data_IF_231596509525
#
_entry.id   IF_231596509525
#
_cell.length_a   1.000
_cell.length_b   1.000
_cell.length_c   1.000
_cell.angle_alpha   90.00
_cell.angle_beta   90.00
_cell.angle_gamma   90.00
#
_symmetry.space_group_name_H-M   'P 1'
#
loop_
_entity.id
_entity.type
_entity.pdbx_description
1 polymer ?
#
# COMPACT_ATOMS: atom_id res chain seq x y z
N UNK A 1 -26.03 5.47 22.07
CA UNK A 1 -26.14 6.75 20.90
C UNK A 1 -25.07 6.95 19.82
N UNK A 2 -24.48 5.46 19.39
CA UNK A 2 -23.56 5.51 18.50
C UNK A 2 -23.77 6.28 17.22
N UNK A 3 -22.91 7.45 17.01
CA UNK A 3 -22.80 8.42 15.98
C UNK A 3 -22.46 7.23 15.07
N UNK A 4 -23.04 7.15 13.65
CA UNK A 4 -22.61 6.34 12.19
C UNK A 4 -21.09 6.94 11.94
N UNK A 5 -20.32 6.07 11.91
CA UNK A 5 -18.63 6.39 11.54
C UNK A 5 -18.53 6.80 10.08
N UNK A 6 -19.40 7.22 9.55
CA UNK A 6 -19.89 7.87 8.05
C UNK A 6 -19.13 9.50 7.91
N UNK A 7 -19.07 10.36 9.09
CA UNK A 7 -18.48 11.28 8.64
C UNK A 7 -17.06 11.39 8.49
N UNK A 8 -16.44 10.29 9.32
CA UNK A 8 -14.84 10.20 9.35
C UNK A 8 -14.26 9.80 8.11
N UNK A 9 -15.21 8.51 7.30
CA UNK A 9 -14.45 7.99 6.49
C UNK A 9 -15.05 9.13 5.19
N UNK A 10 -16.02 10.02 5.10
CA UNK A 10 -16.22 11.41 3.99
C UNK A 10 -14.91 11.87 4.51
N UNK A 11 -14.91 12.55 5.08
CA UNK A 11 -13.63 13.43 5.53
C UNK A 11 -12.04 13.09 5.46
N UNK A 12 -12.18 11.68 5.20
CA UNK A 12 -10.28 11.15 5.00
C UNK A 12 -10.82 11.20 3.45
N UNK A 13 -12.02 10.52 3.10
CA UNK A 13 -11.46 10.41 1.40
C UNK A 13 -11.81 11.57 0.67
N UNK A 14 -12.13 12.29 1.23
CA UNK A 14 -12.14 14.17 0.86
C UNK A 14 -10.35 14.67 0.79
N UNK A 15 -9.71 13.79 1.85
CA UNK A 15 -8.41 14.22 2.20
C UNK A 15 -7.90 13.62 1.25
N UNK A 16 -7.64 12.62 0.95
CA UNK A 16 -7.10 12.12 -0.29
C UNK A 16 -7.44 12.28 -1.12
N UNK A 17 -8.87 12.53 -1.85
CA UNK A 17 -8.87 13.32 -3.09
C UNK A 17 -8.08 14.52 -3.25
N UNK A 18 -8.00 15.23 -2.67
CA UNK A 18 -7.43 16.18 -2.67
C UNK A 18 -5.71 16.24 -2.84
N UNK A 19 -5.60 15.92 -1.84
CA UNK A 19 -4.16 14.88 -2.10
C UNK A 19 -3.56 14.63 -3.62
N UNK A 20 -5.02 13.44 -3.83
CA UNK A 20 -4.44 12.82 -4.97
C UNK A 20 -4.34 13.97 -6.39
N UNK A 21 -5.32 14.49 -6.30
CA UNK A 21 -5.57 16.11 -7.31
C UNK A 21 -4.05 16.79 -7.42
N UNK A 22 -3.60 17.47 -6.05
CA UNK A 22 -2.43 18.03 -6.29
C UNK A 22 -1.15 17.41 -7.07
N UNK A 23 -1.42 15.53 -6.44
CA UNK A 23 -0.33 14.85 -7.50
C UNK A 23 -0.24 14.65 -8.76
N UNK A 24 -1.32 14.65 -9.39
CA UNK A 24 -1.72 14.69 -10.45
C UNK A 24 -1.62 16.14 -11.35
N UNK A 25 -1.76 17.63 -10.43
CA UNK A 25 -1.43 18.64 -11.09
C UNK A 25 0.10 18.60 -11.12
N UNK A 26 0.96 17.93 -10.15
CA UNK A 26 2.68 17.88 -9.98
C UNK A 26 3.05 17.10 -11.49
N UNK A 27 2.47 15.91 -11.95
CA UNK A 27 2.37 14.82 -12.45
C UNK A 27 2.66 15.65 -13.82
N UNK A 28 1.78 16.37 -14.67
CA UNK A 28 1.04 16.97 -15.48
C UNK A 28 1.98 18.23 -15.91
N UNK A 29 2.74 18.33 -16.95
CA UNK A 29 3.53 19.65 -17.17
C UNK A 29 2.26 20.53 -17.30
N UNK A 30 2.05 21.84 -16.97
CA UNK A 30 1.64 22.59 -17.31
C UNK A 30 1.94 23.78 -18.20
N UNK A 31 1.63 24.17 -19.02
CA UNK A 31 2.55 24.93 -20.06
C UNK A 31 3.56 26.04 -19.48
N UNK A 32 5.11 25.87 -19.82
CA UNK A 32 5.96 26.53 -19.11
C UNK A 32 5.82 26.41 -17.40
N UNK A 33 5.91 25.09 -17.22
CA UNK A 33 6.08 24.84 -16.15
C UNK A 33 7.01 23.44 -16.07
N UNK A 34 7.80 22.69 -15.66
CA UNK A 34 8.24 21.92 -15.95
C UNK A 34 7.93 20.83 -14.70
N UNK A 35 7.56 19.59 -15.35
CA UNK A 35 6.70 18.39 -14.48
C UNK A 35 8.14 18.97 -12.95
N UNK A 36 7.29 18.69 -11.68
CA UNK A 36 7.87 18.73 -10.44
C UNK A 36 8.12 17.37 -9.86
N UNK A 37 7.42 16.28 -10.12
CA UNK A 37 7.44 14.43 -9.76
C UNK A 37 7.77 13.75 -11.10
N UNK A 38 8.99 13.24 -10.83
CA UNK A 38 9.84 12.58 -11.97
C UNK A 38 8.14 11.38 -12.42
N UNK A 39 7.62 11.37 -14.13
CA UNK A 39 6.34 10.80 -14.29
C UNK A 39 6.11 9.38 -13.17
N UNK A 40 7.39 8.79 -13.74
CA UNK A 40 7.21 7.49 -12.61
C UNK A 40 7.09 7.29 -11.34
N UNK A 41 7.45 8.68 -10.67
CA UNK A 41 7.31 8.37 -8.96
C UNK A 41 6.00 8.95 -9.03
N UNK A 42 5.85 10.02 -9.64
CA UNK A 42 4.15 10.78 -9.54
C UNK A 42 3.14 9.24 -9.85
N UNK A 43 3.09 8.40 -10.55
CA UNK A 43 1.99 7.36 -10.71
C UNK A 43 2.69 6.57 -9.88
N UNK A 44 3.58 5.76 -9.87
CA UNK A 44 3.11 5.48 -8.40
C UNK A 44 2.88 5.59 -6.92
N UNK A 45 2.82 6.68 -6.78
CA UNK A 45 2.44 7.67 -5.52
C UNK A 45 1.03 7.66 -6.20
N UNK A 46 0.64 8.07 -6.36
CA UNK A 46 -0.74 7.95 -7.23
C UNK A 46 -1.51 6.78 -6.76
N UNK A 47 -1.11 5.54 -7.77
CA UNK A 47 -1.63 4.54 -7.38
C UNK A 47 -1.66 3.63 -5.84
N UNK A 48 -0.15 3.97 -5.28
CA UNK A 48 -0.79 3.60 -3.68
C UNK A 48 -1.56 4.59 -3.39
N UNK A 49 -1.53 5.65 -2.45
CA UNK A 49 -3.31 6.05 -2.59
C UNK A 49 -3.99 5.55 -2.72
N UNK A 50 -4.61 5.72 -4.28
CA UNK A 50 -5.84 4.70 -4.71
C UNK A 50 -6.02 3.36 -3.75
N UNK A 51 -4.75 2.80 -3.83
CA UNK A 51 -4.75 1.39 -2.73
C UNK A 51 -4.68 1.42 -1.28
N UNK A 52 -4.12 2.51 -0.78
CA UNK A 52 -4.64 2.75 0.74
C UNK A 52 -6.26 3.07 0.64
N UNK A 53 -6.65 3.64 0.09
CA UNK A 53 -8.35 4.31 -0.22
C UNK A 53 -9.22 2.91 -0.18
N UNK A 54 -8.97 2.36 -1.30
CA UNK A 54 -9.70 0.83 -1.17
C UNK A 54 -9.72 -0.05 0.01
N UNK A 55 -8.62 -0.11 0.33
CA UNK A 55 -8.09 -1.40 1.56
C UNK A 55 -8.63 -0.40 2.98
N UNK A 56 -8.69 1.09 3.01
CA UNK A 56 -9.37 1.63 4.05
C UNK A 56 -10.75 0.95 4.08
N UNK A 57 -11.50 1.40 2.72
CA UNK A 57 -12.94 1.06 2.38
C UNK A 57 -12.94 0.08 3.00
N UNK A 58 -12.74 -1.26 2.08
CA UNK A 58 -13.02 -2.53 2.31
C UNK A 58 -12.53 -2.81 3.94
N UNK A 59 -11.79 -1.99 4.58
CA UNK A 59 -11.78 -2.84 6.44
C UNK A 59 -13.50 -1.89 7.20
N UNK A 60 -13.31 -0.61 6.74
CA UNK A 60 -14.81 0.12 7.55
C UNK A 60 -15.85 -0.87 7.04
N UNK A 61 -15.60 -1.06 5.61
CA UNK A 61 -17.09 -2.00 5.63
C UNK A 61 -17.25 -3.55 6.04
N UNK A 62 -16.41 -3.91 6.56
CA UNK A 62 -16.04 -5.51 7.54
C UNK A 62 -16.02 -5.04 8.68
N UNK A 63 -15.21 -4.29 9.46
CA UNK A 63 -16.09 -3.53 10.60
C UNK A 63 -17.40 -3.28 10.53
N UNK A 64 -18.07 -2.74 10.10
CA UNK A 64 -19.41 -2.52 9.86
C UNK A 64 -20.14 -4.12 9.74
N UNK A 65 -19.72 -4.64 9.00
CA UNK A 65 -20.82 -6.61 8.74
C UNK A 65 -20.26 -6.89 10.04
N UNK A 66 -19.17 -6.45 10.34
CA UNK A 66 -18.80 -7.35 11.58
C UNK A 66 -19.40 -7.07 13.20
N UNK A 67 -20.07 -5.54 13.22
CA UNK A 67 -20.25 -4.82 14.27
C UNK A 67 -21.53 -5.74 14.84
N UNK A 68 -22.60 -6.43 13.47
CA UNK A 68 -23.62 -6.39 13.96
C UNK A 68 -23.73 -8.28 13.70
N UNK A 69 -22.76 -9.06 14.02
CA UNK A 69 -22.33 -10.53 13.80
C UNK A 69 -21.70 -11.20 15.02
N UNK A 70 -22.16 -11.81 16.44
CA UNK A 70 -21.13 -12.33 17.46
C UNK A 70 -20.12 -12.89 16.15
N UNK A 71 -18.90 -12.73 16.90
CA UNK A 71 -17.62 -13.47 16.25
C UNK A 71 -17.77 -15.31 16.32
N UNK A 72 -18.75 -15.41 15.30
CA UNK A 72 -18.85 -17.27 15.56
C UNK A 72 -17.63 -17.28 14.64
N UNK A 73 -16.42 -17.81 15.71
CA UNK A 73 -15.48 -18.63 15.45
C UNK A 73 -14.92 -18.48 13.76
N UNK A 74 -13.76 -17.55 13.34
CA UNK A 74 -12.87 -17.12 12.41
C UNK A 74 -12.67 -18.43 11.97
N UNK A 75 -13.51 -18.73 10.65
CA UNK A 75 -13.15 -19.77 9.96
C UNK A 75 -11.60 -20.26 9.50
N UNK A 76 -11.39 -21.59 9.92
CA UNK A 76 -10.52 -21.62 9.48
C UNK A 76 -9.46 -21.34 8.52
N UNK A 77 -8.49 -20.13 7.97
CA UNK A 77 -8.74 -20.65 6.35
C UNK A 77 -8.17 -21.76 5.88
N UNK A 78 -8.82 -21.85 4.93
CA UNK A 78 -8.97 -23.53 4.41
C UNK A 78 -7.70 -22.93 3.38
N UNK A 79 -6.65 -24.19 3.62
CA UNK A 79 -5.35 -23.91 3.03
C UNK A 79 -5.49 -23.82 1.89
N UNK A 80 -5.71 -22.78 1.14
CA UNK A 80 -5.56 -22.54 -0.65
C UNK A 80 -5.12 -23.25 -0.94
N UNK A 81 -5.77 -24.39 -1.56
CA UNK A 81 -4.72 -25.07 -2.24
C UNK A 81 -3.61 -24.15 -3.53
N UNK A 82 -2.42 -24.14 -3.45
CA UNK A 82 -1.22 -23.81 -4.27
C UNK A 82 -1.25 -25.05 -5.34
N UNK A 83 -2.40 -24.44 -6.17
CA UNK A 83 -2.03 -25.32 -7.17
C UNK A 83 -0.76 -24.72 -7.89
N UNK A 84 0.12 -25.99 -8.39
CA UNK A 84 1.19 -25.95 -8.49
C UNK A 84 1.18 -25.49 -9.74
N UNK A 85 0.90 -24.38 -10.58
CA UNK A 85 1.00 -24.26 -11.76
C UNK A 85 2.38 -24.37 -12.19
N UNK A 86 2.61 -25.12 -13.28
CA UNK A 86 3.87 -25.17 -14.05
C UNK A 86 4.51 -24.02 -14.56
N UNK A 87 5.95 -23.95 -13.66
CA UNK A 87 6.52 -22.61 -13.61
C UNK A 87 6.84 -22.20 -15.01
N UNK A 88 6.01 -21.57 -15.79
CA UNK A 88 6.58 -20.76 -16.62
C UNK A 88 7.52 -20.21 -16.62
N UNK A 89 8.77 -20.09 -18.12
CA UNK A 89 9.67 -19.66 -17.49
C UNK A 89 9.81 -18.13 -17.56
N UNK A 90 10.50 -17.56 -16.05
CA UNK A 90 9.80 -16.18 -15.56
C UNK A 90 10.30 -14.87 -16.72
N UNK A 91 9.89 -13.99 -17.24
CA UNK A 91 10.18 -13.27 -18.36
C UNK A 91 11.18 -12.34 -17.21
N UNK A 92 12.21 -11.81 -17.77
CA UNK A 92 13.40 -11.05 -17.39
C UNK A 92 12.73 -10.05 -16.68
N UNK A 93 13.03 -9.54 -15.73
CA UNK A 93 12.12 -8.87 -14.61
C UNK A 93 12.57 -7.40 -14.90
N UNK A 94 12.25 -6.61 -15.40
CA UNK A 94 12.37 -5.31 -15.60
C UNK A 94 12.44 -4.83 -14.32
N UNK A 95 13.55 -3.54 -14.01
CA UNK A 95 13.53 -3.15 -12.97
C UNK A 95 12.45 -2.07 -12.47
N UNK A 96 11.65 -1.74 -11.54
CA UNK A 96 10.50 -1.61 -11.63
C UNK A 96 10.88 -0.41 -10.72
N UNK A 97 10.38 0.72 -11.02
CA UNK A 97 10.76 1.93 -10.33
C UNK A 97 10.23 2.33 -8.73
N UNK A 98 11.32 2.59 -7.76
CA UNK A 98 11.04 1.81 -6.28
C UNK A 98 10.61 3.68 -5.94
N UNK A 99 9.52 3.74 -4.91
CA UNK A 99 9.60 5.18 -4.52
C UNK A 99 10.57 5.14 -3.79
N UNK A 100 10.98 6.53 -3.63
CA UNK A 100 12.15 6.99 -2.10
C UNK A 100 11.25 6.85 -0.99
N UNK A 101 12.59 6.21 -0.05
CA UNK A 101 12.17 5.27 1.35
C UNK A 101 12.34 6.52 2.40
N UNK A 102 13.21 7.79 1.92
CA UNK A 102 12.95 9.16 3.07
C UNK A 102 12.22 8.98 4.13
N UNK A 103 11.86 9.63 5.17
CA UNK A 103 10.87 10.18 5.95
C UNK A 103 10.70 11.69 5.35
N UNK A 104 9.36 11.85 5.09
CA UNK A 104 8.62 13.04 4.39
C UNK A 104 9.30 13.53 3.24
N UNK A 105 9.28 12.37 2.22
CA UNK A 105 9.62 12.43 1.17
C UNK A 105 9.33 13.55 0.27
N UNK A 106 7.50 13.53 0.64
CA UNK A 106 7.19 14.30 -0.74
C UNK A 106 6.78 16.03 -0.61
N UNK A 107 7.26 16.08 0.80
CA UNK A 107 7.56 17.76 0.89
C UNK A 107 8.80 17.90 -0.37
N UNK A 108 9.63 17.34 -0.39
CA UNK A 108 10.64 17.86 -1.86
C UNK A 108 10.48 18.09 -3.10
N UNK A 109 8.69 17.07 -3.64
CA UNK A 109 8.52 17.04 -5.00
C UNK A 109 6.92 17.79 -4.86
N UNK A 110 6.43 18.20 -3.77
CA UNK A 110 4.87 18.62 -3.65
C UNK A 110 5.18 19.91 -2.64
N UNK A 111 4.99 21.67 -2.98
CA UNK A 111 4.97 22.51 -1.69
C UNK A 111 3.96 22.50 -0.93
N UNK A 112 2.66 22.16 -1.73
CA UNK A 112 1.55 21.67 -0.72
C UNK A 112 1.70 20.48 0.34
N UNK A 113 2.72 19.98 0.20
CA UNK A 113 2.71 18.84 0.85
C UNK A 113 2.37 19.24 2.50
N UNK A 114 3.33 20.29 2.95
CA UNK A 114 3.23 20.49 4.63
C UNK A 114 1.52 20.79 5.04
N UNK A 115 0.76 21.46 3.89
CA UNK A 115 -0.40 21.75 4.38
C UNK A 115 -1.19 20.31 4.15
N UNK A 116 -1.11 19.62 3.34
CA UNK A 116 -1.64 18.05 4.01
C UNK A 116 -1.35 17.58 4.81
N UNK A 117 0.09 17.30 5.20
CA UNK A 117 0.53 16.45 5.97
C UNK A 117 0.04 17.56 7.64
N UNK A 118 -0.19 18.81 7.84
CA UNK A 118 -1.12 19.36 8.90
C UNK A 118 -2.69 19.16 8.96
N UNK A 119 -3.35 19.30 7.80
CA UNK A 119 -4.66 18.19 7.51
C UNK A 119 -5.11 16.75 7.58
N UNK A 120 -3.83 16.24 7.87
CA UNK A 120 -3.52 14.55 8.54
C UNK A 120 -3.28 14.73 9.88
N UNK A 121 -2.55 15.66 10.01
CA UNK A 121 -2.40 15.44 11.30
C UNK A 121 -3.52 15.89 12.38
N UNK A 122 -4.24 16.85 11.64
CA UNK A 122 -5.44 17.38 12.31
C UNK A 122 -6.60 16.43 12.36
N UNK A 123 -6.68 15.55 11.55
CA UNK A 123 -7.55 14.56 11.46
C UNK A 123 -7.19 13.08 12.65
N UNK A 124 -5.87 12.73 12.25
CA UNK A 124 -5.33 11.65 13.28
C UNK A 124 -5.25 12.20 14.59
N UNK A 125 -5.81 13.42 15.13
CA UNK A 125 -6.06 14.25 16.58
C UNK A 125 -7.47 14.30 16.94
N UNK A 126 -8.10 13.77 15.59
CA UNK A 126 -9.43 13.68 16.54
C UNK A 126 -10.16 12.20 17.02
N UNK A 127 -10.81 12.84 18.33
CA UNK A 127 -11.10 11.39 18.87
C UNK A 127 -12.23 10.78 18.72
N UNK A 128 -12.79 10.76 17.64
CA UNK A 128 -12.92 9.86 16.73
C UNK A 128 -12.49 8.73 15.73
N UNK A 129 -11.29 9.29 15.17
CA UNK A 129 -10.05 9.18 14.98
C UNK A 129 -9.13 7.79 15.50
N UNK A 130 -9.25 8.34 16.88
CA UNK A 130 -8.38 7.88 18.38
C UNK A 130 -9.23 6.73 18.67
N UNK A 131 -10.47 6.79 18.28
CA UNK A 131 -11.21 5.48 18.88
C UNK A 131 -11.67 4.30 17.90
N UNK A 132 -11.57 5.28 16.59
CA UNK A 132 -11.17 4.35 15.52
C UNK A 132 -10.21 3.61 15.42
N UNK A 133 -8.69 3.71 15.42
CA UNK A 133 -7.79 3.06 15.24
C UNK A 133 -7.74 1.72 16.55
N UNK A 134 -8.26 2.82 17.40
CA UNK A 134 -8.37 1.54 19.07
C UNK A 134 -9.00 0.36 18.98
N UNK A 135 -10.15 0.69 17.97
CA UNK A 135 -10.92 -0.39 17.39
C UNK A 135 -10.26 -1.68 16.86
N UNK A 136 -9.93 -0.91 15.45
CA UNK A 136 -9.26 -1.84 14.78
C UNK A 136 -7.46 -1.26 14.51
N UNK A 137 -6.79 -1.45 15.22
CA UNK A 137 -4.69 -1.25 14.35
C UNK A 137 -4.91 -1.49 13.64
N UNK A 138 -5.31 -2.44 12.39
CA UNK A 138 -4.68 -2.30 11.42
C UNK A 138 -5.27 -1.35 10.38
N UNK A 139 -6.23 -0.35 10.67
CA UNK A 139 -6.45 1.13 10.26
C UNK A 139 -4.62 1.87 10.57
N UNK A 140 -4.27 1.98 11.65
CA UNK A 140 -3.35 2.71 12.04
C UNK A 140 -2.22 1.90 11.21
N UNK A 141 -2.03 0.57 10.96
CA UNK A 141 -0.93 0.18 9.48
C UNK A 141 -1.48 0.55 8.63
N UNK A 142 -2.58 0.82 8.05
CA UNK A 142 -2.74 1.66 6.26
C UNK A 142 -2.37 2.97 6.37
N UNK A 143 -2.28 3.75 8.04
CA UNK A 143 -2.07 4.93 7.41
C UNK A 143 -0.57 5.42 7.71
N UNK A 144 0.26 4.38 8.30
CA UNK A 144 1.35 4.37 8.54
C UNK A 144 2.42 4.76 7.49
N UNK A 145 2.13 4.11 5.61
CA UNK A 145 3.03 4.54 4.97
C UNK A 145 2.66 6.26 4.58
N UNK A 146 1.38 6.76 4.90
CA UNK A 146 1.07 7.58 4.42
C UNK A 146 1.51 8.98 5.47
N UNK A 147 2.04 8.71 6.53
CA UNK A 147 2.45 9.49 7.64
C UNK A 147 3.55 9.70 7.34
N UNK A 148 4.52 8.48 6.80
CA UNK A 148 5.78 8.39 6.71
C UNK A 148 5.91 8.84 5.31
N UNK A 149 4.95 9.27 4.28
CA UNK A 149 5.45 10.02 2.73
C UNK A 149 5.68 11.05 3.22
N UNK A 150 4.90 12.06 4.01
CA UNK A 150 4.29 13.53 4.58
C UNK A 150 5.49 13.56 5.51
N UNK A 151 5.55 13.22 6.33
CA UNK A 151 6.93 13.14 7.38
C UNK A 151 6.09 13.62 8.72
N UNK A 152 4.92 12.64 8.61
CA UNK A 152 4.46 12.53 10.33
C UNK A 152 4.79 11.72 10.94
N UNK A 153 5.32 12.35 12.29
CA UNK A 153 5.77 11.23 13.13
C UNK A 153 5.11 10.38 13.72
N UNK A 154 5.31 9.42 13.50
CA UNK A 154 4.58 8.16 13.74
C UNK A 154 4.20 7.54 14.74
N UNK A 155 5.18 8.10 15.93
CA UNK A 155 4.47 8.33 17.26
C UNK A 155 3.14 8.94 17.89
N UNK A 156 2.47 9.60 17.06
CA UNK A 156 1.14 9.82 16.79
C UNK A 156 0.04 8.66 16.71
N UNK A 157 0.01 8.00 15.78
CA UNK A 157 -0.45 6.76 15.63
C UNK A 157 0.35 5.70 16.67
N UNK A 158 1.58 5.55 16.78
CA UNK A 158 1.83 4.11 18.38
C UNK A 158 1.19 4.63 19.34
N UNK A 159 0.95 5.61 20.06
CA UNK A 159 0.23 6.23 21.18
C UNK A 159 -1.43 5.28 21.06
N UNK A 160 -1.55 5.22 19.87
CA UNK A 160 -3.36 4.78 19.53
C UNK A 160 -2.92 3.25 19.56
N UNK A 161 -2.26 2.75 18.63
CA UNK A 161 -1.72 1.10 19.07
C UNK A 161 -0.94 0.60 19.45
N UNK A 162 -1.08 -0.17 20.66
CA UNK A 162 -0.56 -0.68 21.33
C UNK A 162 0.59 -1.42 20.65
N UNK A 163 2.04 -1.30 20.78
CA UNK A 163 3.08 -1.90 20.39
C UNK A 163 2.74 -3.56 20.05
N UNK A 164 2.55 -4.17 19.04
CA UNK A 164 2.83 -5.78 18.95
C UNK A 164 3.56 -6.61 20.01
N UNK A 165 2.82 -6.62 20.77
CA UNK A 165 3.72 -7.20 21.64
C UNK A 165 4.16 -8.86 21.36
N UNK A 166 5.51 -8.38 20.27
CA UNK A 166 5.74 -9.94 19.92
C UNK A 166 6.28 -10.96 21.09
N UNK A 167 5.62 -10.64 22.16
CA UNK A 167 5.62 -12.04 23.53
C UNK A 167 4.45 -12.38 23.75
N UNK A 168 3.43 -12.56 22.52
CA UNK A 168 2.63 -13.43 22.69
C UNK A 168 3.22 -14.44 22.89
N UNK A 169 3.50 -15.80 23.95
CA UNK A 169 3.61 -16.63 23.89
C UNK A 169 3.53 -17.64 22.84
N UNK A 170 4.21 -17.95 22.14
CA UNK A 170 3.52 -19.12 21.01
C UNK A 170 3.04 -20.15 22.23
N UNK A 171 2.25 -20.59 21.85
CA UNK A 171 1.71 -21.71 22.99
C UNK A 171 3.20 -22.53 22.45
N UNK A 172 3.77 -23.05 23.72
CA UNK A 172 4.88 -23.92 23.09
C UNK A 172 4.69 -25.22 23.40
N UNK A 173 4.35 -25.51 22.21
CA UNK A 173 3.42 -27.00 21.61
C UNK A 173 4.67 -27.52 22.30
N UNK A 174 5.70 -27.59 21.99
CA UNK A 174 6.96 -28.27 22.19
C UNK A 174 7.48 -28.13 23.81
N UNK A 175 6.75 -27.28 24.68
CA UNK A 175 6.50 -27.88 26.29
C UNK A 175 6.22 -29.98 26.36
N UNK A 176 6.73 -30.53 25.36
CA UNK A 176 7.06 -31.84 25.71
C UNK A 176 7.56 -32.00 27.06
N UNK A 177 6.75 -32.87 27.43
CA UNK A 177 7.60 -34.02 28.91
C UNK A 177 9.19 -33.93 28.46
N UNK A 178 9.77 -34.10 29.65
CA UNK A 178 11.24 -34.06 30.01
C UNK A 178 11.33 -35.55 29.50
N UNK A 179 10.91 -36.46 29.74
CA UNK A 179 11.34 -37.80 29.69
C UNK A 179 10.80 -38.98 28.81
N UNK A 180 10.67 -38.72 27.44
CA UNK A 180 10.74 -39.46 26.41
C UNK A 180 10.31 -38.92 24.98
N UNK A 181 12.05 -38.91 24.88
CA UNK A 181 12.38 -39.05 23.41
C UNK A 181 14.22 -38.94 23.14
N UNK A 182 14.45 -40.25 23.94
CA UNK A 182 16.12 -40.17 23.28
C UNK A 182 15.43 -41.70 22.20
N UNK A 183 15.18 -40.93 21.14
CA UNK A 183 14.72 -41.76 20.00
C UNK A 183 15.40 -41.33 18.68
N UNK A 184 16.81 -41.41 18.62
CA UNK A 184 17.41 -41.41 17.37
C UNK A 184 16.66 -39.99 16.42
N UNK A 185 17.51 -39.02 16.68
CA UNK A 185 17.41 -37.63 15.21
C UNK A 185 17.56 -38.25 14.13
N UNK A 186 16.32 -38.82 13.41
CA UNK A 186 16.82 -39.16 11.59
C UNK A 186 17.80 -38.67 11.26
N UNK A 187 19.03 -39.46 10.74
CA UNK A 187 19.79 -39.14 10.01
C UNK A 187 19.56 -37.66 9.04
N UNK A 188 20.32 -36.43 9.23
CA UNK A 188 19.89 -35.63 8.25
C UNK A 188 20.27 -36.06 6.83
N UNK A 189 19.39 -36.15 5.80
CA UNK A 189 20.07 -36.45 4.54
C UNK A 189 21.26 -36.08 4.12
N UNK A 190 22.04 -36.79 3.83
CA UNK A 190 23.09 -36.58 3.10
C UNK A 190 22.68 -35.17 2.01
N UNK A 191 24.00 -33.84 2.19
CA UNK A 191 23.51 -33.17 1.29
C UNK A 191 24.31 -33.19 0.18
N UNK A 192 24.29 -33.70 -0.61
CA UNK A 192 25.44 -34.19 -1.91
C UNK A 192 26.21 -32.74 -1.61
N UNK A 193 27.49 -32.80 -1.20
CA UNK A 193 28.50 -32.44 -1.03
C UNK A 193 28.78 -31.60 -2.85
N UNK A 194 28.02 -31.88 -3.16
CA UNK A 194 28.21 -30.97 -5.08
C UNK A 194 27.24 -30.76 -5.24
N UNK A 195 27.25 -29.44 -5.76
CA UNK A 195 26.31 -29.09 -7.02
C UNK A 195 26.71 -30.38 -8.39
N UNK A 196 25.37 -30.96 -8.79
CA UNK A 196 25.74 -31.35 -10.10
C UNK A 196 26.42 -30.17 -10.96
N UNK A 197 27.21 -30.89 -11.76
CA UNK A 197 28.49 -29.72 -12.85
C UNK A 197 27.52 -29.63 -14.00
N UNK A 198 27.17 -27.89 -13.57
CA UNK A 198 25.98 -27.26 -14.41
C UNK A 198 26.01 -28.05 -15.90
N UNK A 199 25.02 -28.16 -16.55
CA UNK A 199 24.54 -28.82 -18.12
C UNK A 199 25.53 -27.97 -19.01
N UNK A 200 26.36 -28.31 -19.76
CA UNK A 200 27.19 -27.81 -21.03
C UNK A 200 26.16 -26.03 -21.07
N UNK A 201 26.16 -25.39 -21.07
CA UNK A 201 26.05 -23.93 -21.23
C UNK A 201 25.27 -23.72 -23.02
N UNK A 202 23.72 -23.71 -23.06
CA UNK A 202 23.54 -23.93 -24.73
C UNK A 202 23.85 -22.87 -24.99
N UNK A 203 23.56 -23.14 -26.70
CA UNK A 203 24.64 -21.79 -27.17
C UNK A 203 23.69 -20.24 -27.14
N UNK A 204 24.06 -19.72 -27.38
CA UNK A 204 23.57 -18.17 -26.88
C UNK A 204 22.73 -18.10 -27.94
N UNK A 205 21.07 -17.75 -27.89
CA UNK A 205 20.29 -17.82 -28.24
C UNK A 205 20.53 -17.09 -30.14
N UNK A 206 20.17 -16.63 -31.19
CA UNK A 206 20.09 -16.07 -32.10
C UNK A 206 20.15 -14.47 -32.06
N UNK A 207 20.96 -13.62 -31.71
CA UNK A 207 20.74 -12.51 -32.10
C UNK A 207 19.95 -12.24 -32.61
N UNK A 208 18.59 -11.57 -31.77
CA UNK A 208 17.08 -11.17 -32.27
C UNK A 208 18.28 -9.66 -32.58
N UNK A 209 17.18 -9.05 -34.15
CA UNK A 209 17.77 -8.13 -33.99
C UNK A 209 17.14 -7.13 -33.08
N UNK A 210 18.24 -5.77 -32.88
CA UNK A 210 18.19 -5.19 -31.45
C UNK A 210 16.18 -4.50 -32.19
N UNK A 211 15.55 -4.39 -30.95
CA UNK A 211 14.12 -3.64 -31.78
C UNK A 211 14.23 -2.88 -31.40
N UNK A 212 13.50 -2.09 -32.52
CA UNK A 212 13.15 -0.22 -33.29
C UNK A 212 14.12 0.24 -32.05
N UNK A 213 14.75 1.51 -31.79
CA UNK A 213 15.06 2.28 -30.51
C UNK A 213 13.31 2.52 -29.92
N UNK A 214 13.05 2.38 -29.01
CA UNK A 214 11.72 2.26 -28.39
C UNK A 214 11.23 3.82 -28.33
N UNK A 215 10.56 4.10 -29.26
CA UNK A 215 10.21 5.75 -29.45
C UNK A 215 9.85 6.32 -28.07
N UNK A 216 10.47 7.43 -27.67
CA UNK A 216 10.60 8.08 -25.79
C UNK A 216 8.83 8.72 -26.23
N UNK A 217 8.20 7.95 -24.95
CA UNK A 217 6.78 8.57 -24.79
C UNK A 217 6.36 9.82 -25.11
N UNK A 218 5.70 9.79 -25.60
CA UNK A 218 4.97 11.82 -26.31
C UNK A 218 4.30 12.14 -25.18
N UNK A 219 4.14 13.58 -25.10
CA UNK A 219 2.89 14.19 -23.94
C UNK A 219 1.80 13.41 -24.56
N UNK A 220 1.01 13.00 -25.50
CA UNK A 220 0.00 12.55 -25.67
C UNK A 220 -0.31 11.00 -25.18
N UNK A 221 0.98 10.04 -25.51
CA UNK A 221 0.97 9.01 -25.18
C UNK A 221 0.74 8.95 -23.78
N UNK A 222 1.70 9.85 -22.94
CA UNK A 222 1.30 9.99 -21.25
C UNK A 222 0.07 10.52 -21.16
N UNK A 223 -0.72 11.37 -21.50
CA UNK A 223 -1.94 11.81 -21.63
C UNK A 223 -2.91 10.85 -21.71
N UNK A 224 -2.44 10.13 -22.52
CA UNK A 224 -3.62 8.92 -23.02
C UNK A 224 -3.69 8.04 -22.04
N UNK A 225 -2.54 7.51 -21.53
CA UNK A 225 -2.26 6.50 -20.50
C UNK A 225 -2.43 6.98 -19.22
N UNK A 226 -2.61 8.06 -18.72
CA UNK A 226 -3.04 9.15 -17.89
C UNK A 226 -4.44 8.79 -17.53
N UNK A 227 -5.49 9.29 -19.01
CA UNK A 227 -6.64 9.53 -19.33
C UNK A 227 -7.38 7.39 -18.85
N UNK A 228 -6.97 6.57 -19.43
CA UNK A 228 -6.51 5.27 -19.60
C UNK A 228 -7.04 4.73 -18.01
N UNK A 229 -5.85 4.95 -17.02
CA UNK A 229 -5.56 4.89 -15.57
C UNK A 229 -6.77 5.60 -15.26
N UNK A 230 -6.62 6.67 -15.29
CA UNK A 230 -8.56 7.89 -14.88
C UNK A 230 -9.90 7.10 -15.11
N UNK A 231 -9.76 6.25 -16.60
CA UNK A 231 -10.71 6.16 -17.18
C UNK A 231 -11.67 5.05 -16.33
N UNK A 232 -10.51 3.62 -16.10
CA UNK A 232 -10.73 2.70 -15.72
C UNK A 232 -11.03 2.83 -13.99
N UNK A 233 -10.43 3.99 -13.23
CA UNK A 233 -10.83 4.10 -11.92
C UNK A 233 -12.28 4.92 -11.70
N UNK A 234 -12.94 5.52 -13.00
CA UNK A 234 -14.15 6.15 -12.95
C UNK A 234 -15.39 5.01 -12.57
N UNK A 235 -14.90 3.89 -12.68
CA UNK A 235 -16.13 3.39 -12.69
C UNK A 235 -16.16 2.46 -11.09
N UNK A 236 -15.23 2.91 -10.32
CA UNK A 236 -15.05 2.87 -8.40
C UNK A 236 -15.05 3.93 -7.72
N UNK A 237 -15.13 5.02 -8.25
CA UNK A 237 -15.11 6.77 -8.06
C UNK A 237 -16.42 7.22 -8.30
N UNK A 238 -17.30 7.20 -7.53
CA UNK A 238 -18.86 7.89 -7.76
C UNK A 238 -18.52 9.56 -7.42
N UNK A 239 -18.61 10.22 -8.70
CA UNK A 239 -18.27 11.64 -8.20
C UNK A 239 -19.40 12.36 -7.15
N UNK A 240 -20.37 11.99 -6.93
CA UNK A 240 -21.61 12.57 -5.97
C UNK A 240 -21.59 12.33 -4.17
N UNK A 241 -19.49 11.71 -4.44
CA UNK A 241 -19.32 11.20 -2.76
C UNK A 241 -18.35 12.50 -2.16
N UNK A 242 -17.96 13.29 -3.01
CA UNK A 242 -17.28 14.52 -2.86
C UNK A 242 -18.58 16.05 -2.75
N UNK A 243 -18.42 16.07 -1.38
CA UNK A 243 -19.35 17.15 -1.36
C UNK A 243 -18.96 18.75 -1.29
N UNK A 244 -19.02 19.39 -2.17
CA UNK A 244 -18.70 21.00 -2.68
C UNK A 244 -18.19 21.68 -1.57
N UNK A 245 -18.13 21.62 -0.69
CA UNK A 245 -18.03 22.95 0.38
C UNK A 245 -16.62 22.59 1.28
N UNK A 246 -15.70 22.18 0.67
CA UNK A 246 -14.35 22.76 0.65
C UNK A 246 -13.99 23.71 -0.03
N UNK A 247 -14.25 24.56 0.21
CA UNK A 247 -13.73 26.40 -0.03
C UNK A 247 -12.17 26.40 0.58
N UNK A 248 -11.46 26.10 0.16
CA UNK A 248 -10.04 26.98 1.13
C UNK A 248 -10.35 28.16 1.40
N UNK A 249 -10.66 28.78 2.54
CA UNK A 249 -10.62 29.77 2.75
C UNK A 249 -8.94 29.79 3.28
N UNK A 250 -8.72 30.92 2.20
CA UNK A 250 -7.32 31.76 1.72
C UNK A 250 -6.81 32.42 3.67
N UNK A 251 -6.05 32.12 4.25
CA UNK A 251 -5.72 33.07 5.13
C UNK A 251 -5.10 34.90 4.36
N UNK A 252 -5.39 35.28 5.29
CA UNK A 252 -5.14 36.87 4.84
C UNK A 252 -3.55 37.57 5.61
#
# INVERSE_FOLDING_TARGET
MSAAPQPLFTRFAGFIGTLRKSIAAAIVPVRNTPARLASPVGLLLYRRLGTIMTRLHDLLARIEAEAGQPRLYRRARHPHPRASSPAEPAAPATPQPKLPRRFGWIARHLPEAPGHAQSLRHFLCEPETEALIASDPRIGRLLRPLCHMLGIDLRLIYRMVPPNDPSSPTPDLTRRHPLLRETARPPRPHRPDRPPPRPPRAPPPPRVPNPPPLRAPTLDDVQSLLDHVFSREKLAYNPDFIAPDFLYVHPK
#
